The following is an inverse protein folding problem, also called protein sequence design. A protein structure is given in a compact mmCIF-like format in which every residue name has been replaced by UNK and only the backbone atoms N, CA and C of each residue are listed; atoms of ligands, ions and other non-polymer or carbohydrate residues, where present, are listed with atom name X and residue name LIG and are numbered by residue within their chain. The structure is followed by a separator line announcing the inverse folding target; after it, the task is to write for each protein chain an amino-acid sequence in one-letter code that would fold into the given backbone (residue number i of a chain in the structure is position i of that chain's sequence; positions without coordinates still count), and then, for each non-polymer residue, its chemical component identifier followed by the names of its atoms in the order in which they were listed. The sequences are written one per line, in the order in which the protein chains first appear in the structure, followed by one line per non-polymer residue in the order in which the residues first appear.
data_IF_701170414458
#
_entry.id   IF_701170414458
#
_cell.length_a   1.000
_cell.length_b   1.000
_cell.length_c   1.000
_cell.angle_alpha   90.00
_cell.angle_beta   90.00
_cell.angle_gamma   90.00
#
_symmetry.space_group_name_H-M   'P 1'
#
loop_
_entity.id
_entity.type
_entity.pdbx_description
1 polymer ?
#
# COMPACT_ATOMS: atom_id res chain seq x y z
N UNK A 1 -7.91 -11.62 -8.77
CA UNK A 1 -7.63 -10.82 -7.75
C UNK A 1 -6.22 -9.82 -8.00
N UNK A 2 -5.82 -8.85 -8.57
CA UNK A 2 -4.60 -8.63 -8.55
C UNK A 2 -4.01 -8.39 -7.22
N UNK A 3 -2.75 -8.61 -6.88
CA UNK A 3 -2.16 -8.54 -5.42
C UNK A 3 -2.37 -6.83 -4.77
N UNK A 4 -1.71 -6.28 -6.03
CA UNK A 4 -1.82 -4.43 -5.67
C UNK A 4 -3.45 -3.95 -5.19
N UNK A 5 -4.10 -3.87 -5.87
CA UNK A 5 -5.01 -3.88 -5.31
C UNK A 5 -6.09 -4.38 -4.14
N UNK A 6 -5.88 -5.54 -3.96
CA UNK A 6 -5.74 -6.09 -2.12
C UNK A 6 -5.24 -5.10 -1.68
N UNK A 7 -3.12 -5.12 -1.14
CA UNK A 7 -2.88 -4.32 -1.08
C UNK A 7 -3.50 -3.23 -0.82
N UNK A 8 -3.99 -1.98 -1.82
CA UNK A 8 -4.22 -1.11 -1.79
C UNK A 8 -5.41 -0.52 -0.47
N UNK A 9 -6.46 -1.45 -0.76
CA UNK A 9 -8.03 -1.65 -0.03
C UNK A 9 -7.67 -1.99 1.70
N UNK A 10 -6.46 -2.92 2.03
CA UNK A 10 -6.13 -3.30 3.50
C UNK A 10 -5.39 -2.27 3.85
N UNK A 11 -4.75 -1.54 3.09
CA UNK A 11 -3.99 -0.17 3.57
C UNK A 11 -4.72 1.10 3.80
N UNK A 12 -5.70 1.56 3.26
CA UNK A 12 -7.12 2.64 3.57
C UNK A 12 -7.37 2.36 4.78
N UNK A 13 -7.91 3.55 5.37
CA UNK A 13 -8.12 3.83 6.51
C UNK A 13 -9.64 2.81 6.72
N UNK A 14 -9.56 1.87 7.82
CA UNK A 14 -10.80 1.04 7.88
C UNK A 14 -12.19 1.38 8.08
N UNK A 15 -12.85 0.83 7.41
CA UNK A 15 -14.19 0.99 7.51
C UNK A 15 -15.15 0.29 7.38
N UNK A 16 -16.79 0.26 7.51
CA UNK A 16 -17.25 -0.95 7.67
C UNK A 16 -17.75 -1.80 6.38
N UNK A 17 -17.39 -1.29 5.33
CA UNK A 17 -17.54 -2.19 3.71
C UNK A 17 -16.55 -3.44 3.91
N UNK A 18 -14.69 -2.94 4.04
CA UNK A 18 -13.90 -3.73 4.39
C UNK A 18 -13.97 -4.64 5.33
N UNK A 19 -14.50 -4.92 6.64
CA UNK A 19 -15.10 -5.34 7.52
C UNK A 19 -16.19 -6.82 6.82
N UNK A 20 -16.94 -6.11 6.38
CA UNK A 20 -18.41 -6.71 5.70
C UNK A 20 -17.79 -8.41 4.65
N UNK A 21 -16.56 -7.40 4.14
CA UNK A 21 -16.01 -8.18 2.82
C UNK A 21 -15.07 -8.94 3.37
N UNK A 22 -14.11 -8.91 4.25
CA UNK A 22 -12.77 -9.76 5.16
C UNK A 22 -13.47 -11.34 4.71
N UNK A 23 -14.97 -11.68 4.92
CA UNK A 23 -14.67 -13.55 5.27
C UNK A 23 -14.52 -13.48 3.54
N UNK A 24 -14.30 -12.98 2.53
CA UNK A 24 -14.06 -13.17 0.82
C UNK A 24 -13.06 -13.21 0.60
N UNK A 25 -12.36 -12.76 1.18
CA UNK A 25 -10.51 -12.26 0.47
C UNK A 25 -10.07 -13.77 0.81
N UNK A 26 -10.24 -14.67 1.88
CA UNK A 26 -9.28 -15.71 1.63
C UNK A 26 -9.50 -16.73 0.78
N UNK A 27 -10.75 -16.98 -0.11
CA UNK A 27 -11.06 -17.58 -0.87
C UNK A 27 -10.38 -17.06 -2.45
N UNK A 28 -10.84 -15.68 -2.39
CA UNK A 28 -10.68 -14.55 -3.64
C UNK A 28 -8.70 -14.81 -3.55
N UNK A 29 -8.17 -14.91 -2.59
CA UNK A 29 -6.12 -14.94 -2.48
C UNK A 29 -5.81 -16.05 -2.84
N UNK A 30 -6.55 -17.60 -2.53
CA UNK A 30 -6.31 -18.59 -2.88
C UNK A 30 -6.52 -19.04 -4.35
N UNK A 31 -7.06 -17.82 -4.91
CA UNK A 31 -7.39 -18.49 -6.45
C UNK A 31 -5.97 -17.39 -7.41
N UNK A 32 -5.48 -16.54 -6.47
CA UNK A 32 -4.49 -15.64 -7.10
C UNK A 32 -3.15 -16.04 -7.24
N UNK A 33 -3.06 -16.51 -8.52
CA UNK A 33 -1.46 -17.21 -8.96
C UNK A 33 -0.54 -16.67 -8.55
N UNK A 34 -0.47 -15.02 -8.50
CA UNK A 34 0.50 -14.30 -8.47
C UNK A 34 1.08 -13.79 -6.81
N UNK A 35 0.90 -14.12 -6.18
CA UNK A 35 1.31 -14.81 -4.73
C UNK A 35 2.10 -15.33 -4.31
N UNK A 36 3.33 -15.45 -3.67
CA UNK A 36 3.78 -16.64 -3.09
C UNK A 36 3.37 -16.94 -1.61
N UNK A 37 3.94 -17.84 -1.03
CA UNK A 37 3.54 -18.78 0.10
C UNK A 37 4.03 -17.74 1.15
N UNK A 38 4.84 -17.34 1.13
CA UNK A 38 4.71 -15.64 2.54
C UNK A 38 3.94 -14.75 2.27
N UNK A 39 3.71 -14.07 0.99
CA UNK A 39 2.77 -12.86 0.68
C UNK A 39 1.71 -13.65 1.32
N UNK A 40 0.99 -14.41 0.88
CA UNK A 40 -0.13 -15.11 1.22
C UNK A 40 -0.81 -15.42 2.99
N UNK A 41 0.99 -15.67 3.50
CA UNK A 41 0.50 -16.45 5.15
C UNK A 41 0.16 -14.88 5.79
N UNK A 42 1.42 -13.69 5.31
CA UNK A 42 1.33 -12.36 5.41
C UNK A 42 -0.40 -11.64 6.04
N UNK A 43 -0.76 -11.87 4.41
CA UNK A 43 -2.02 -11.29 3.94
C UNK A 43 -3.09 -11.71 5.18
N UNK A 44 -3.09 -13.45 5.13
CA UNK A 44 -4.02 -14.33 5.61
C UNK A 44 -3.60 -13.71 7.24
N UNK A 45 -2.71 -13.48 7.87
CA UNK A 45 -2.45 -13.00 9.14
C UNK A 45 -3.22 -11.62 9.50
N UNK A 46 -3.07 -10.70 8.69
CA UNK A 46 -3.55 -9.74 8.95
C UNK A 46 -5.00 -9.28 8.41
N UNK A 47 -5.33 -10.01 7.73
CA UNK A 47 -6.88 -10.55 7.24
C UNK A 47 -7.33 -10.94 8.74
N UNK A 48 -7.07 -12.24 10.11
CA UNK A 48 -7.89 -12.50 11.03
C UNK A 48 -7.49 -11.22 11.47
N UNK A 49 -6.24 -10.70 11.86
CA UNK A 49 -6.30 -9.55 12.77
C UNK A 49 -7.24 -8.59 12.74
N UNK A 50 -7.77 -8.00 11.47
CA UNK A 50 -8.84 -7.48 11.58
C UNK A 50 -10.37 -8.16 11.74
N UNK A 51 -10.28 -9.08 11.31
CA UNK A 51 -11.67 -9.96 11.85
C UNK A 51 -11.49 -9.88 13.27
N UNK A 52 -10.33 -9.95 13.87
CA UNK A 52 -9.92 -10.38 15.48
C UNK A 52 -10.27 -8.81 16.53
N UNK A 53 -10.60 -7.90 16.02
CA UNK A 53 -10.65 -6.64 16.59
C UNK A 53 -12.36 -5.53 16.04
N UNK A 54 -13.03 -4.71 16.70
CA UNK A 54 -13.42 -4.13 17.04
C UNK A 54 -13.19 -2.68 15.68
N UNK A 55 -14.10 -2.44 15.11
CA UNK A 55 -13.86 -1.31 13.84
C UNK A 55 -13.24 -0.26 14.41
N UNK A 56 -13.80 0.17 15.82
CA UNK A 56 -13.04 1.49 16.14
C UNK A 56 -11.41 1.38 16.35
N UNK A 57 -11.47 0.24 17.13
CA UNK A 57 -10.10 0.31 17.60
C UNK A 57 -8.90 -0.30 16.16
N UNK A 58 -9.32 -0.60 15.24
CA UNK A 58 -8.94 -0.46 14.10
C UNK A 58 -8.70 0.31 13.44
N UNK A 59 -9.60 1.73 13.65
CA UNK A 59 -9.48 2.64 13.10
C UNK A 59 -8.68 3.62 13.85
N UNK A 60 -8.58 3.99 15.63
CA UNK A 60 -7.56 4.13 16.40
C UNK A 60 -6.11 4.25 15.92
N UNK A 61 -6.06 2.26 15.75
CA UNK A 61 -4.47 2.16 15.39
C UNK A 61 -4.07 2.55 14.49
N UNK A 62 -4.96 2.92 13.09
CA UNK A 62 -4.59 2.98 11.94
C UNK A 62 -3.81 4.37 11.89
N UNK A 63 -5.03 5.42 12.60
CA UNK A 63 -4.56 6.72 12.89
C UNK A 63 -3.29 7.02 13.62
N UNK A 64 -3.09 5.96 14.80
CA UNK A 64 -1.79 6.46 15.46
C UNK A 64 -0.71 6.21 14.81
N UNK A 65 -0.76 4.83 13.79
CA UNK A 65 0.11 4.20 13.26
C UNK A 65 0.69 5.44 12.44
N UNK A 66 -0.50 5.95 11.16
CA UNK A 66 0.15 6.32 9.99
C UNK A 66 -0.44 7.93 9.84
N UNK A 67 -1.39 8.71 11.02
CA UNK A 67 -1.90 9.93 10.59
C UNK A 67 -0.22 10.83 11.87
N UNK A 68 -0.52 10.28 12.95
CA UNK A 68 -0.01 10.89 14.14
C UNK A 68 1.70 10.66 14.35
N UNK A 69 2.15 9.60 13.02
CA UNK A 69 3.61 9.10 13.04
C UNK A 69 4.31 9.31 12.14
N UNK A 70 4.81 10.76 11.63
CA UNK A 70 5.05 10.90 10.92
C UNK A 70 5.72 10.42 9.95
N UNK A 71 6.87 9.77 10.58
CA UNK A 71 7.36 8.67 9.77
C UNK A 71 6.99 7.14 9.52
N UNK A 72 5.66 7.15 9.77
CA UNK A 72 5.13 6.00 8.96
C UNK A 72 3.90 7.07 8.03
N UNK A 73 4.06 7.80 7.51
CA UNK A 73 3.04 8.62 6.99
C UNK A 73 3.09 7.41 5.26
N UNK A 74 1.62 7.43 4.87
CA UNK A 74 1.40 6.61 3.89
C UNK A 74 1.49 7.34 2.16
N UNK A 75 2.13 8.72 2.65
CA UNK A 75 2.49 10.18 1.65
C UNK A 75 3.59 9.88 1.21
N UNK A 76 3.96 9.13 0.35
CA UNK A 76 5.81 8.79 -0.27
C UNK A 76 6.21 9.97 -0.22
N UNK A 77 5.93 11.30 -1.29
CA UNK A 77 6.17 12.23 -1.47
C UNK A 77 6.93 13.27 -0.20
N UNK A 78 6.04 12.99 1.13
CA UNK A 78 6.34 13.14 2.00
C UNK A 78 7.85 13.26 2.87
N UNK A 79 8.22 11.66 2.60
CA UNK A 79 9.53 11.16 3.35
C UNK A 79 10.80 11.71 2.35
N UNK A 80 10.55 11.67 1.18
CA UNK A 80 11.68 12.42 -0.43
C UNK A 80 11.53 14.27 -0.32
N UNK A 81 11.13 14.98 0.25
CA UNK A 81 10.91 16.09 0.20
C UNK A 81 10.72 16.93 1.42
N UNK A 82 9.97 15.94 2.70
CA UNK A 82 9.38 16.97 3.54
C UNK A 82 8.35 18.18 3.59
N UNK A 83 8.77 19.24 3.99
CA UNK A 83 8.31 20.77 3.16
C UNK A 83 8.86 21.71 2.16
N UNK A 84 9.88 20.85 1.52
CA UNK A 84 10.46 21.27 0.24
C UNK A 84 9.59 21.73 -1.21
N UNK A 85 10.18 22.88 -1.15
CA UNK A 85 9.25 23.34 -2.47
C UNK A 85 9.30 22.39 -3.61
N UNK A 86 9.50 21.16 -3.81
CA UNK A 86 9.78 20.83 -4.70
C UNK A 86 8.94 19.59 -4.71
N UNK A 87 8.22 19.37 -3.61
CA UNK A 87 7.13 18.48 -3.35
C UNK A 87 5.95 18.50 -4.19
N UNK A 88 5.70 20.14 -4.37
CA UNK A 88 4.15 20.05 -5.19
C UNK A 88 4.31 20.04 -6.66
N UNK A 89 5.67 20.13 -7.19
CA UNK A 89 5.90 19.62 -8.50
C UNK A 89 5.93 17.83 -8.62
N UNK A 90 6.47 17.39 -7.88
CA UNK A 90 6.17 16.10 -7.41
C UNK A 90 4.85 15.18 -7.60
N UNK A 91 4.36 16.27 -6.99
CA UNK A 91 3.02 15.63 -7.21
C UNK A 91 1.75 16.19 -8.01
N UNK A 92 2.34 16.92 -9.17
CA UNK A 92 1.65 17.35 -10.03
C UNK A 92 1.97 16.53 -11.20
N UNK A 93 3.51 16.25 -11.25
CA UNK A 93 3.79 15.23 -12.12
C UNK A 93 2.93 13.83 -11.89
N UNK A 94 3.42 13.34 -10.84
CA UNK A 94 2.61 11.89 -10.62
C UNK A 94 0.61 12.27 -11.13
N UNK A 95 0.35 13.40 -10.74
CA UNK A 95 -1.12 13.22 -11.23
C UNK A 95 -1.18 13.29 -13.16
N UNK A 96 -0.26 14.27 -13.34
CA UNK A 96 -0.01 13.93 -14.73
C UNK A 96 0.07 12.45 -15.59
N UNK A 97 0.70 11.81 -14.60
CA UNK A 97 1.16 10.37 -15.10
C UNK A 97 -0.42 9.43 -15.17
N UNK A 98 -0.54 9.60 -13.95
CA UNK A 98 -2.00 8.94 -13.71
C UNK A 98 -3.30 9.00 -14.87
N UNK A 99 -3.37 10.66 -15.72
CA UNK A 99 -4.03 10.89 -16.31
C UNK A 99 -3.96 10.59 -17.90
N UNK A 100 -2.49 10.29 -18.22
CA UNK A 100 -1.63 9.81 -19.23
C UNK A 100 -2.16 7.93 -19.61
N UNK A 101 -2.03 7.77 -18.57
CA UNK A 101 -2.50 6.40 -18.27
C UNK A 101 -3.91 6.04 -18.62
N UNK A 102 -4.63 7.30 -18.57
CA UNK A 102 -6.15 7.12 -18.35
C UNK A 102 -7.11 6.90 -17.63
N UNK A 103 -6.50 7.21 -16.18
CA UNK A 103 -7.05 7.29 -14.85
C UNK A 103 -7.35 8.62 -14.24
N UNK A 104 -8.44 8.62 -14.04
CA UNK A 104 -9.24 9.63 -13.28
C UNK A 104 -8.78 9.34 -11.67
N UNK A 105 -8.20 10.46 -10.80
CA UNK A 105 -8.29 10.42 -9.29
C UNK A 105 -9.64 11.26 -8.91
N UNK A 106 -10.46 10.48 -8.45
CA UNK A 106 -11.85 10.46 -8.16
C UNK A 106 -12.02 10.59 -6.27
N UNK A 107 -10.92 10.71 -5.45
CA UNK A 107 -10.60 10.84 -4.37
C UNK A 107 -10.05 12.66 -3.69
N UNK A 108 -10.13 12.34 -2.75
CA UNK A 108 -9.56 13.80 -2.12
C UNK A 108 -7.86 13.54 -1.52
N UNK A 109 -7.82 12.62 -1.85
CA UNK A 109 -6.17 12.43 -1.06
C UNK A 109 -5.35 12.41 -2.23
N UNK A 110 -4.33 12.90 -1.77
CA UNK A 110 -2.89 13.55 -2.61
C UNK A 110 -2.60 12.27 -3.50
N UNK A 111 -1.94 12.60 -4.89
CA UNK A 111 -2.00 11.56 -5.95
C UNK A 111 -0.35 10.42 -4.96
N UNK A 112 0.24 10.64 -4.21
CA UNK A 112 1.16 10.21 -3.48
C UNK A 112 0.66 9.21 -2.31
N UNK A 113 -0.43 9.45 -2.46
CA UNK A 113 -1.42 8.44 -1.14
C UNK A 113 -0.85 6.88 -1.28
N UNK A 114 -0.37 6.17 -0.34
CA UNK A 114 0.26 4.94 -1.09
C UNK A 114 -0.98 3.93 -1.46
N UNK A 115 -1.91 3.84 -0.82
CA UNK A 115 -3.11 3.17 -1.49
C UNK A 115 -3.83 3.47 -2.91
N UNK A 116 -2.70 4.57 -3.02
CA UNK A 116 -3.72 5.41 -4.44
C UNK A 116 -2.68 4.60 -5.50
N UNK A 117 -1.19 5.10 -5.19
CA UNK A 117 -0.33 4.32 -6.18
C UNK A 117 -0.59 2.89 -6.01
N UNK A 118 -1.08 1.81 -5.23
CA UNK A 118 -1.37 0.97 -5.77
C UNK A 118 -2.13 0.48 -6.50
N UNK A 119 -3.34 0.78 -6.36
CA UNK A 119 -4.54 1.13 -7.20
C UNK A 119 -4.03 1.46 -8.61
N UNK A 120 -3.23 2.17 -8.87
CA UNK A 120 -2.57 2.65 -10.25
C UNK A 120 -2.04 1.43 -10.49
N UNK A 121 -1.18 0.77 -9.76
CA UNK A 121 0.12 0.46 -10.12
C UNK A 121 -0.91 -1.73 -10.13
N UNK A 122 -2.10 -1.53 -9.82
CA UNK A 122 -2.69 -2.89 -10.28
C UNK A 122 -3.37 -2.53 -11.71
N UNK A 123 -3.34 -1.28 -12.14
CA UNK A 123 -3.56 -0.90 -13.53
C UNK A 123 -2.93 -1.60 -14.93
N UNK A 124 -1.27 -1.36 -14.29
CA UNK A 124 -0.53 -1.61 -14.86
C UNK A 124 -0.19 -3.28 -15.16
N UNK A 125 0.76 -3.47 -16.22
CA UNK A 125 1.18 -5.03 -16.53
C UNK A 125 1.94 -4.76 -14.76
N UNK A 126 2.64 -6.41 -14.73
CA UNK A 126 2.96 -6.90 -13.75
C UNK A 126 4.91 -5.96 -13.42
N UNK A 127 5.42 -6.13 -14.99
CA UNK A 127 6.54 -5.08 -15.40
C UNK A 127 6.49 -3.54 -15.00
N UNK A 128 5.34 -3.60 -16.14
CA UNK A 128 5.12 -2.05 -15.61
C UNK A 128 4.91 -0.96 -14.43
N UNK A 129 4.51 -2.27 -13.29
CA UNK A 129 3.76 -1.83 -11.70
C UNK A 129 5.16 -2.24 -10.93
N UNK A 130 6.33 -2.83 -11.19
CA UNK A 130 7.50 -2.89 -11.01
C UNK A 130 8.27 -1.85 -11.12
N UNK A 131 8.09 -1.42 -12.29
CA UNK A 131 9.43 -0.17 -12.45
C UNK A 131 8.78 0.78 -11.95
N UNK A 132 7.55 1.22 -12.07
CA UNK A 132 6.87 2.33 -11.23
C UNK A 132 7.09 2.12 -9.83
N UNK A 133 6.76 1.25 -9.19
CA UNK A 133 6.89 1.23 -7.67
C UNK A 133 8.61 1.49 -7.32
N UNK A 134 9.78 0.97 -8.67
CA UNK A 134 10.84 0.82 -7.88
C UNK A 134 11.59 2.04 -7.49
N UNK A 135 10.68 3.11 -8.43
CA UNK A 135 11.00 4.68 -7.95
C UNK A 135 10.85 5.13 -6.48
N UNK A 136 10.19 4.61 -5.95
CA UNK A 136 9.80 4.23 -4.14
C UNK A 136 10.08 3.66 -3.76
N UNK A 137 11.41 2.63 -3.89
CA UNK A 137 11.64 1.41 -3.19
C UNK A 137 12.37 1.76 -1.88
N UNK A 138 13.11 3.02 -1.83
CA UNK A 138 13.96 3.49 -0.62
C UNK A 138 13.09 3.63 0.34
N UNK A 139 11.90 4.64 -0.18
CA UNK A 139 11.18 5.03 1.21
C UNK A 139 9.83 3.77 1.45
N UNK A 140 10.13 2.68 0.68
CA UNK A 140 8.84 1.84 1.03
C UNK A 140 9.89 0.96 1.96
N UNK A 141 10.76 0.95 1.54
CA UNK A 141 11.69 0.09 2.66
C UNK A 141 12.20 0.49 3.67
N UNK A 142 11.97 1.85 4.23
CA UNK A 142 12.65 2.80 5.44
C UNK A 142 10.84 2.80 5.98
N UNK A 143 9.80 2.83 5.46
CA UNK A 143 8.34 2.50 5.95
C UNK A 143 8.21 1.05 6.45
N UNK A 144 8.56 0.02 6.03
CA UNK A 144 8.82 -0.99 6.51
C UNK A 144 9.67 -1.29 7.48
N UNK A 145 10.85 -1.19 7.50
CA UNK A 145 11.66 -0.90 8.58
C UNK A 145 10.85 -0.49 10.05
N UNK A 146 10.62 0.76 9.71
CA UNK A 146 9.88 1.36 11.06
C UNK A 146 8.93 0.41 11.64
N UNK A 147 7.58 0.19 10.61
CA UNK A 147 6.20 -0.54 11.35
C UNK A 147 6.83 -1.77 11.57
N UNK A 148 7.55 -2.53 11.41
CA UNK A 148 8.47 -3.97 12.07
C UNK A 148 9.31 -3.64 13.35
N UNK A 149 9.76 -2.20 13.11
CA UNK A 149 10.58 -1.71 14.33
C UNK A 149 9.60 -1.54 15.59
N UNK A 150 8.45 -1.30 15.42
CA UNK A 150 7.33 -0.85 15.87
C UNK A 150 5.95 -1.81 16.20
N UNK A 151 6.64 -3.24 15.75
CA UNK A 151 5.70 -4.23 16.03
C UNK A 151 4.46 -4.05 14.82
N UNK A 152 4.53 -3.61 14.07
CA UNK A 152 3.04 -2.52 13.76
C UNK A 152 2.14 -3.66 13.15
N UNK A 153 0.90 -3.48 13.14
CA UNK A 153 0.40 -5.35 12.76
C UNK A 153 0.43 -5.28 10.75
N UNK A 154 0.50 -3.93 10.54
CA UNK A 154 0.74 -3.56 8.78
C UNK A 154 2.30 -3.33 8.48
N UNK A 155 2.96 -4.21 9.31
CA UNK A 155 4.07 -4.40 9.01
C UNK A 155 4.32 -5.37 7.98
N UNK A 156 3.58 -6.80 7.71
CA UNK A 156 3.88 -7.63 6.68
C UNK A 156 3.18 -7.24 5.29
N UNK A 157 1.75 -6.03 5.13
CA UNK A 157 1.92 -5.48 4.54
C UNK A 157 2.84 -5.01 3.76
N UNK A 158 3.24 -3.58 4.44
CA UNK A 158 4.48 -2.40 3.67
C UNK A 158 5.70 -3.81 3.42
N UNK A 159 6.04 -4.84 4.12
CA UNK A 159 7.11 -5.71 3.46
C UNK A 159 6.89 -6.30 2.26
N UNK A 160 5.21 -6.62 2.07
CA UNK A 160 5.01 -7.29 0.72
C UNK A 160 5.37 -6.22 -0.30
N UNK A 161 5.02 -4.90 0.05
CA UNK A 161 5.04 -3.77 -1.31
C UNK A 161 6.40 -3.52 -1.78
N UNK A 162 7.47 -3.59 -0.32
CA UNK A 162 8.35 -3.17 -0.28
C UNK A 162 9.46 -4.49 -1.49
N UNK A 163 8.86 -5.41 -0.83
CA UNK A 163 9.73 -6.46 -1.92
C UNK A 163 9.18 -6.51 -3.30
N UNK A 164 8.18 -5.77 -3.27
CA UNK A 164 7.90 -6.06 -5.51
C UNK A 164 8.07 -5.14 -5.83
N UNK A 165 8.41 -4.11 -5.13
CA UNK A 165 9.03 -2.31 -5.81
C UNK A 165 10.43 -3.45 -5.68
N UNK A 166 11.00 -4.09 -5.74
CA UNK A 166 12.57 -4.63 -5.85
C UNK A 166 12.55 -5.08 -7.82
N UNK A 167 13.48 -4.49 -7.95
CA UNK A 167 13.74 -4.73 -9.53
C UNK A 167 14.92 -5.91 -9.58
N UNK A 168 15.04 -7.02 -8.64
CA UNK A 168 15.56 -8.03 -8.30
C UNK A 168 14.33 -9.45 -9.46
N UNK A 169 13.33 -9.20 -8.89
CA UNK A 169 12.13 -10.24 -9.43
C UNK A 169 11.88 -9.83 -11.06
N UNK A 170 13.12 -9.36 -11.45
CA UNK A 170 12.92 -9.60 -13.24
C UNK A 170 13.86 -10.42 -13.81
N UNK A 171 14.94 -10.60 -13.35
CA UNK A 171 16.11 -11.62 -13.01
C UNK A 171 15.54 -13.31 -13.01
N UNK A 172 14.54 -13.52 -12.56
CA UNK A 172 14.19 -14.59 -12.02
C UNK A 172 12.61 -15.50 -12.66
#
# INVERSE_FOLDING_TARGET
MQIYKLLSVLLEYPDQELIDHLPEIPEKLAQCADTDAAEEAALLQFIDYLASQPLTELQAIYVQTFDMTAENSLHLTHHLFGDDKNRGPALIDLGELYRDYGVEVVTNELPDYLPLILEFAAYLDDNEAMVFLSDAHKVLKVLSDNLREAESPYAGLLSIVEGRATLTRLAA
#
